data_IF_201080536357
#
_entry.id   IF_201080536357
#
_cell.length_a   1.000
_cell.length_b   1.000
_cell.length_c   1.000
_cell.angle_alpha   90.00
_cell.angle_beta   90.00
_cell.angle_gamma   90.00
#
_symmetry.space_group_name_H-M   'P 1'
#
loop_
_entity.id
_entity.type
_entity.pdbx_description
1 polymer ?
#
# COMPACT_ATOMS: atom_id res chain seq x y z
N UNK A 1 16.08 -14.04 17.91
CA UNK A 1 15.16 -12.97 17.16
C UNK A 1 15.57 -12.18 16.12
N UNK A 2 14.58 -12.49 14.71
CA UNK A 2 15.38 -11.64 13.54
C UNK A 2 15.32 -9.95 14.00
N UNK A 3 16.39 -9.29 13.19
CA UNK A 3 16.65 -8.17 13.06
C UNK A 3 15.76 -7.76 12.31
N UNK A 4 15.24 -6.07 12.04
CA UNK A 4 14.52 -5.22 10.51
C UNK A 4 15.74 -5.45 9.44
N UNK A 5 16.84 -5.39 10.18
CA UNK A 5 18.07 -5.91 8.65
C UNK A 5 17.64 -6.80 8.08
N UNK A 6 17.46 -7.83 8.48
CA UNK A 6 17.33 -9.26 7.86
C UNK A 6 15.73 -9.49 7.67
N UNK A 7 14.97 -8.38 7.88
CA UNK A 7 13.89 -9.33 7.65
C UNK A 7 13.68 -7.83 6.36
N UNK A 8 14.21 -7.04 6.43
CA UNK A 8 14.67 -5.80 5.12
C UNK A 8 15.10 -6.88 3.75
N UNK A 9 16.38 -7.40 4.33
CA UNK A 9 16.70 -8.33 3.09
C UNK A 9 15.98 -9.17 2.71
N UNK A 10 14.94 -9.89 3.44
CA UNK A 10 14.31 -10.86 3.37
C UNK A 10 12.91 -10.59 2.43
N UNK A 11 12.71 -9.09 2.84
CA UNK A 11 11.76 -8.52 1.54
C UNK A 11 12.20 -7.74 0.27
N UNK A 12 12.83 -7.83 0.26
CA UNK A 12 13.59 -7.18 -0.85
C UNK A 12 14.60 -8.27 -1.84
N UNK A 13 14.34 -9.15 -1.30
CA UNK A 13 14.85 -10.45 -1.90
C UNK A 13 14.31 -10.57 -3.47
N UNK A 14 15.54 -10.87 -4.52
CA UNK A 14 15.34 -11.24 -5.72
C UNK A 14 15.46 -12.23 -6.33
N UNK A 15 14.88 -13.28 -5.97
CA UNK A 15 15.06 -14.49 -6.28
C UNK A 15 15.73 -15.20 -8.26
N UNK A 16 15.55 -14.45 -8.93
CA UNK A 16 15.87 -14.46 -9.87
C UNK A 16 16.92 -13.88 -10.29
N UNK A 17 17.70 -12.76 -9.66
CA UNK A 17 18.13 -12.49 -9.37
C UNK A 17 19.64 -13.39 -9.00
N UNK A 18 19.33 -14.06 -7.64
CA UNK A 18 20.09 -14.60 -7.31
C UNK A 18 20.38 -16.40 -7.84
N UNK A 19 19.07 -16.71 -8.56
CA UNK A 19 19.88 -17.83 -9.86
C UNK A 19 20.60 -17.53 -10.48
N UNK A 20 20.36 -16.42 -10.96
CA UNK A 20 21.26 -15.87 -12.08
C UNK A 20 22.63 -15.69 -11.51
N UNK A 21 22.46 -15.26 -10.36
CA UNK A 21 23.75 -15.33 -9.77
C UNK A 21 24.71 -16.30 -9.49
N UNK A 22 23.70 -17.95 -9.45
CA UNK A 22 24.30 -19.27 -9.10
C UNK A 22 24.65 -19.85 -10.33
N UNK A 23 23.54 -19.88 -11.08
CA UNK A 23 23.70 -20.44 -12.23
C UNK A 23 25.00 -19.72 -13.39
N UNK A 24 24.77 -18.84 -12.98
CA UNK A 24 26.12 -17.54 -14.20
C UNK A 24 25.27 -17.71 -15.71
N UNK A 25 23.61 -17.91 -15.28
CA UNK A 25 23.10 -17.44 -17.59
C UNK A 25 21.74 -16.54 -16.61
N UNK A 26 21.67 -15.97 -17.30
CA UNK A 26 20.13 -15.01 -17.34
C UNK A 26 18.56 -16.15 -17.25
N UNK A 27 18.31 -16.45 -16.83
CA UNK A 27 16.92 -16.69 -17.09
C UNK A 27 15.67 -16.54 -18.06
N UNK A 28 16.56 -15.67 -18.84
CA UNK A 28 15.26 -15.29 -20.20
C UNK A 28 15.67 -16.55 -21.32
N UNK A 29 17.21 -17.25 -21.14
CA UNK A 29 17.61 -17.77 -22.28
C UNK A 29 18.18 -19.06 -21.70
N UNK A 30 17.56 -19.49 -19.99
CA UNK A 30 18.28 -20.39 -19.58
C UNK A 30 16.75 -20.86 -18.50
N UNK A 31 16.41 -22.37 -19.18
CA UNK A 31 15.13 -22.72 -18.34
C UNK A 31 15.44 -23.17 -16.66
N UNK A 32 16.77 -23.77 -16.28
CA UNK A 32 17.16 -24.47 -15.32
C UNK A 32 17.23 -22.73 -14.20
N UNK A 33 17.99 -21.88 -14.92
CA UNK A 33 18.09 -21.01 -13.93
C UNK A 33 16.41 -20.52 -14.18
N UNK A 34 15.69 -20.16 -14.66
CA UNK A 34 14.14 -20.34 -14.28
C UNK A 34 13.51 -20.79 -13.76
N UNK A 35 13.92 -22.16 -13.55
CA UNK A 35 13.09 -23.02 -12.40
C UNK A 35 13.58 -22.73 -11.10
N UNK A 36 15.00 -22.52 -11.30
CA UNK A 36 15.81 -22.30 -9.42
C UNK A 36 15.20 -21.21 -8.93
N UNK A 37 15.42 -20.27 -9.89
CA UNK A 37 14.54 -18.80 -9.51
C UNK A 37 13.25 -18.96 -8.75
N UNK A 38 12.41 -19.89 -9.65
CA UNK A 38 10.80 -20.01 -8.98
C UNK A 38 10.90 -21.19 -7.80
N UNK A 39 12.38 -22.20 -7.24
CA UNK A 39 12.07 -22.77 -6.35
C UNK A 39 13.01 -21.74 -5.22
N UNK A 40 13.70 -20.80 -5.44
CA UNK A 40 13.88 -20.03 -4.67
C UNK A 40 13.03 -19.11 -3.66
N UNK A 41 12.00 -18.36 -5.26
CA UNK A 41 11.16 -17.42 -4.51
C UNK A 41 10.34 -18.28 -3.66
N UNK A 42 9.90 -19.69 -3.77
CA UNK A 42 8.71 -20.35 -3.04
C UNK A 42 9.34 -20.87 -1.53
N UNK A 43 10.87 -21.06 -1.24
CA UNK A 43 11.54 -20.95 -0.52
C UNK A 43 11.20 -19.29 0.33
N UNK A 44 11.56 -18.54 -0.08
CA UNK A 44 11.46 -17.07 0.27
C UNK A 44 10.08 -16.85 1.10
N UNK A 45 8.94 -17.08 0.38
CA UNK A 45 7.77 -16.86 0.37
C UNK A 45 7.55 -17.53 1.71
N UNK A 46 7.77 -19.17 2.42
CA UNK A 46 7.76 -19.45 3.35
C UNK A 46 8.39 -18.33 4.18
N UNK A 47 9.65 -18.59 4.47
CA UNK A 47 10.86 -17.96 5.36
C UNK A 47 9.67 -16.88 5.53
N UNK A 48 9.53 -15.69 4.45
CA UNK A 48 8.91 -14.65 4.82
C UNK A 48 7.26 -14.73 5.72
N UNK A 49 7.03 -15.36 5.36
CA UNK A 49 5.51 -15.51 6.01
C UNK A 49 5.61 -15.97 7.72
N UNK A 50 6.91 -17.24 7.73
CA UNK A 50 7.18 -17.32 9.15
C UNK A 50 7.65 -16.74 10.02
N UNK A 51 8.30 -15.54 9.37
CA UNK A 51 9.12 -14.27 10.15
C UNK A 51 8.52 -13.25 10.38
N UNK A 52 7.25 -12.74 9.35
CA UNK A 52 6.32 -11.85 9.54
C UNK A 52 4.94 -12.17 10.58
N UNK A 53 4.74 -13.53 10.72
CA UNK A 53 3.74 -14.11 12.00
C UNK A 53 4.57 -14.19 13.36
N UNK A 54 5.69 -14.62 13.23
CA UNK A 54 6.51 -14.11 14.35
C UNK A 54 6.82 -13.12 14.60
N UNK A 55 6.34 -12.05 13.91
CA UNK A 55 6.32 -10.34 14.30
C UNK A 55 4.84 -9.80 14.44
N UNK A 56 4.06 -10.89 14.46
CA UNK A 56 1.91 -9.98 14.49
C UNK A 56 2.55 -9.30 13.18
N UNK A 57 3.01 -9.69 12.46
CA UNK A 57 2.85 -8.50 11.09
C UNK A 57 1.86 -9.13 10.01
N UNK A 58 1.91 -8.43 8.92
CA UNK A 58 0.72 -9.11 7.57
C UNK A 58 1.76 -10.22 6.73
N UNK A 59 1.08 -11.14 5.85
CA UNK A 59 2.04 -11.90 4.92
C UNK A 59 0.89 -12.31 3.71
N UNK A 60 1.33 -12.42 2.94
CA UNK A 60 0.74 -12.48 1.44
C UNK A 60 -0.45 -13.88 1.75
N UNK A 61 -1.46 -14.01 1.18
CA UNK A 61 -2.89 -14.95 1.55
C UNK A 61 -2.87 -14.91 3.22
N UNK A 62 -2.94 -13.96 3.71
CA UNK A 62 -3.71 -14.01 5.43
C UNK A 62 -4.74 -13.90 4.98
N UNK A 63 -5.50 -14.74 6.15
CA UNK A 63 -7.12 -14.89 6.14
C UNK A 63 -7.52 -13.30 6.86
N UNK A 64 -8.82 -12.92 6.40
CA UNK A 64 -9.23 -11.54 6.37
C UNK A 64 -9.00 -11.09 8.35
N UNK A 65 -9.94 -12.01 9.05
CA UNK A 65 -9.89 -12.07 10.44
C UNK A 65 -8.84 -11.45 11.33
N UNK A 66 -7.30 -12.57 10.76
CA UNK A 66 -6.29 -12.37 10.92
C UNK A 66 -5.81 -10.80 10.43
N UNK A 67 -5.97 -10.84 9.72
CA UNK A 67 -5.27 -9.38 9.22
C UNK A 67 -5.79 -7.88 9.95
N UNK A 68 -7.40 -7.94 9.86
CA UNK A 68 -7.91 -7.01 10.76
C UNK A 68 -7.44 -7.04 12.28
N UNK A 69 -7.07 -8.23 13.01
CA UNK A 69 -6.77 -8.29 14.08
C UNK A 69 -5.57 -7.41 14.39
N UNK A 70 -4.15 -7.51 13.47
CA UNK A 70 -3.05 -6.93 13.30
C UNK A 70 -3.65 -5.24 12.90
N UNK A 71 -4.50 -4.98 12.35
CA UNK A 71 -4.55 -3.74 11.89
C UNK A 71 -5.42 -2.84 13.24
N UNK A 72 -6.39 -3.14 13.74
CA UNK A 72 -6.88 -3.09 15.48
C UNK A 72 -5.74 -3.10 15.93
N UNK A 73 -5.13 -4.04 16.14
CA UNK A 73 -3.42 -3.75 16.91
C UNK A 73 -2.69 -2.16 16.50
N UNK A 74 -2.73 -1.65 15.66
CA UNK A 74 -2.28 -0.88 15.36
C UNK A 74 -2.24 0.72 15.14
N UNK A 75 -4.37 0.45 16.08
CA UNK A 75 -4.71 1.69 16.00
C UNK A 75 -5.56 2.23 14.95
N UNK A 76 -6.06 1.23 14.05
CA UNK A 76 -7.19 1.41 13.04
C UNK A 76 -8.42 1.42 13.39
N UNK A 77 -9.15 1.81 13.20
CA UNK A 77 -10.69 1.98 13.45
C UNK A 77 -11.73 1.62 12.36
N UNK A 78 -12.27 0.77 12.12
CA UNK A 78 -13.15 0.65 11.09
C UNK A 78 -14.45 2.01 10.51
N UNK A 79 -14.06 2.61 9.48
CA UNK A 79 -14.97 3.81 9.20
C UNK A 79 -16.08 3.50 7.68
N UNK A 80 -15.78 2.66 7.25
CA UNK A 80 -16.44 2.48 6.26
C UNK A 80 -16.89 0.28 5.87
N UNK A 81 -17.64 0.30 5.51
CA UNK A 81 -17.66 -1.36 4.71
C UNK A 81 -19.19 -1.42 3.68
N UNK A 82 -18.17 -1.77 2.69
CA UNK A 82 -19.26 -2.50 1.75
C UNK A 82 -19.43 -4.20 1.44
N UNK A 83 -20.43 -4.84 1.36
CA UNK A 83 -20.53 -5.56 0.90
C UNK A 83 -20.80 -5.95 -0.62
N UNK A 84 -19.85 -6.59 -1.58
CA UNK A 84 -20.39 -7.02 -2.84
C UNK A 84 -20.37 -8.28 -3.02
N UNK A 85 -21.10 -8.61 -4.36
CA UNK A 85 -21.67 -9.78 -4.62
C UNK A 85 -20.37 -10.09 -6.19
N UNK A 86 -19.50 -11.11 -5.81
CA UNK A 86 -18.89 -11.75 -6.89
C UNK A 86 -19.59 -11.88 -8.37
N UNK A 87 -19.06 -11.31 -9.72
CA UNK A 87 -19.43 -11.55 -11.00
C UNK A 87 -20.02 -13.22 -11.11
N UNK A 88 -18.49 -13.89 -11.12
CA UNK A 88 -18.28 -15.42 -11.27
C UNK A 88 -19.23 -16.16 -10.35
N UNK A 89 -19.37 -15.62 -8.81
CA UNK A 89 -19.97 -16.55 -8.10
C UNK A 89 -21.17 -15.86 -7.15
N UNK A 90 -22.51 -15.62 -7.76
CA UNK A 90 -23.08 -14.68 -7.22
C UNK A 90 -23.91 -15.11 -6.14
N UNK A 91 -23.54 -16.27 -5.46
CA UNK A 91 -24.13 -16.53 -3.52
C UNK A 91 -22.95 -16.55 -3.14
N UNK A 92 -21.65 -16.41 -3.49
CA UNK A 92 -20.39 -15.63 -2.67
C UNK A 92 -20.31 -14.19 -2.88
N UNK A 93 -20.51 -13.44 -1.67
CA UNK A 93 -19.96 -12.15 -1.18
C UNK A 93 -18.67 -11.87 -0.34
N UNK A 94 -18.33 -10.87 -1.37
CA UNK A 94 -16.88 -10.16 0.19
C UNK A 94 -17.45 -8.92 0.29
N UNK A 95 -16.32 -8.44 1.00
CA UNK A 95 -16.19 -7.16 1.92
C UNK A 95 -15.37 -6.43 1.48
N UNK A 96 -15.43 -5.32 1.52
CA UNK A 96 -14.63 -3.93 0.73
C UNK A 96 -14.58 -3.03 2.38
N UNK A 97 -13.24 -2.61 2.59
CA UNK A 97 -13.36 -2.22 4.23
C UNK A 97 -12.32 -0.58 4.14
N UNK A 98 -12.61 0.52 4.66
CA UNK A 98 -11.98 1.18 5.19
C UNK A 98 -11.99 1.66 6.62
N UNK A 99 -10.55 2.07 6.80
CA UNK A 99 -9.99 1.60 8.34
C UNK A 99 -9.22 3.20 8.29
N UNK A 100 -8.91 3.47 9.74
CA UNK A 100 -8.57 4.68 9.65
C UNK A 100 -7.87 5.01 10.94
N UNK A 101 -6.64 5.75 10.89
CA UNK A 101 -5.89 5.77 12.28
C UNK A 101 -6.18 6.81 12.61
N UNK A 102 -6.98 7.38 13.40
CA UNK A 102 -6.98 9.31 13.69
C UNK A 102 -5.64 10.09 14.16
N UNK A 103 -4.73 8.87 14.98
CA UNK A 103 -3.67 10.18 15.73
C UNK A 103 -2.67 10.16 14.32
N UNK A 104 -2.68 9.94 13.57
CA UNK A 104 -1.69 10.09 12.57
C UNK A 104 -2.45 10.52 11.15
N UNK A 105 -3.84 10.00 10.72
CA UNK A 105 -4.57 10.41 9.83
C UNK A 105 -4.04 9.29 8.39
N UNK A 106 -3.78 7.86 8.90
CA UNK A 106 -3.61 6.85 8.22
C UNK A 106 -4.80 6.33 7.63
N UNK A 107 -5.36 6.35 5.99
CA UNK A 107 -6.24 5.40 5.28
C UNK A 107 -5.93 3.90 5.07
N UNK A 108 -6.41 3.04 5.45
CA UNK A 108 -6.54 1.67 4.85
C UNK A 108 -7.71 1.66 4.08
N UNK A 109 -7.59 0.88 2.70
CA UNK A 109 -8.63 0.41 1.89
C UNK A 109 -8.26 -1.20 1.82
N UNK A 110 -8.92 -2.04 2.42
CA UNK A 110 -9.00 -3.49 2.06
C UNK A 110 -10.10 -4.26 1.72
N UNK A 111 -10.19 -5.46 0.86
CA UNK A 111 -10.96 -6.43 0.42
C UNK A 111 -10.49 -7.54 0.74
N UNK A 112 -11.82 -8.50 0.58
CA UNK A 112 -11.53 -10.24 0.72
C UNK A 112 -11.49 -10.75 -0.09
N UNK A 113 -11.47 -11.83 -0.62
CA UNK A 113 -12.08 -12.80 -1.34
C UNK A 113 -11.85 -14.39 -0.74
N UNK A 114 -12.87 -14.86 -0.64
CA UNK A 114 -13.13 -15.89 -0.07
C UNK A 114 -12.90 -16.36 1.72
N UNK A 115 -12.99 -15.16 2.19
CA UNK A 115 -12.33 -15.31 3.43
C UNK A 115 -11.26 -14.37 3.74
N UNK A 116 -10.56 -14.77 2.35
CA UNK A 116 -8.46 -14.02 2.44
C UNK A 116 -8.79 -12.52 2.15
N UNK A 117 -7.77 -11.93 2.85
CA UNK A 117 -7.41 -10.72 2.10
C UNK A 117 -6.94 -11.01 1.20
N UNK A 118 -7.31 -10.05 -0.09
CA UNK A 118 -7.07 -9.84 -1.63
C UNK A 118 -5.97 -8.86 -2.05
N UNK A 119 -7.24 -7.04 -1.47
CA UNK A 119 -6.53 -6.30 -1.60
C UNK A 119 -6.24 -5.47 -0.48
N UNK A 120 -4.93 -4.66 -0.52
CA UNK A 120 -4.94 -3.61 0.85
C UNK A 120 -3.89 -2.36 0.43
N UNK A 121 -4.36 -1.76 0.72
CA UNK A 121 -3.77 -0.06 0.32
C UNK A 121 -3.89 0.75 1.72
N UNK A 122 -2.64 1.18 2.09
CA UNK A 122 -2.29 2.13 3.37
C UNK A 122 -1.96 3.79 2.05
N UNK A 123 -2.80 5.13 2.36
CA UNK A 123 -2.83 5.78 2.00
C UNK A 123 -2.44 6.98 3.59
N UNK A 124 -1.63 7.55 2.95
CA UNK A 124 -1.06 8.86 3.80
C UNK A 124 -0.55 10.07 3.19
N UNK A 125 0.15 11.12 3.99
CA UNK A 125 0.57 12.22 3.74
C UNK A 125 1.96 12.14 4.68
N UNK A 126 3.11 12.33 4.03
CA UNK A 126 4.30 12.07 5.51
C UNK A 126 5.69 13.29 4.97
N UNK A 127 5.96 13.73 6.63
CA UNK A 127 7.19 14.62 6.48
C UNK A 127 7.82 13.80 6.92
N UNK A 128 9.11 14.06 5.69
CA UNK A 128 10.92 13.21 6.08
C UNK A 128 11.07 14.03 7.02
N UNK A 129 12.19 13.67 8.00
CA UNK A 129 12.81 14.33 8.95
C UNK A 129 13.89 14.62 8.23
N UNK A 130 14.98 15.37 8.62
CA UNK A 130 15.94 16.40 8.39
C UNK A 130 17.34 15.54 7.64
N UNK A 131 17.04 14.16 8.18
CA UNK A 131 18.18 13.26 7.98
C UNK A 131 17.63 12.45 6.65
N UNK A 132 16.44 12.51 6.28
CA UNK A 132 15.87 11.41 5.57
C UNK A 132 16.72 11.72 3.83
N UNK A 133 17.27 10.50 3.50
CA UNK A 133 17.60 10.51 2.16
C UNK A 133 16.84 9.26 1.26
N UNK A 134 16.22 10.04 0.01
CA UNK A 134 14.78 9.52 -0.57
C UNK A 134 15.72 8.04 -0.67
N UNK A 135 14.67 6.93 -0.81
CA UNK A 135 15.18 5.57 -0.87
C UNK A 135 13.55 4.63 -1.19
N UNK A 136 13.60 4.32 -2.31
CA UNK A 136 12.20 2.97 -3.07
C UNK A 136 12.36 2.06 -1.86
N UNK A 137 13.17 1.84 -0.63
CA UNK A 137 13.53 1.14 0.44
C UNK A 137 12.08 1.54 1.52
N UNK A 138 12.11 2.83 1.57
CA UNK A 138 11.07 3.12 2.75
C UNK A 138 9.68 3.91 1.63
N UNK A 139 9.64 4.56 0.93
CA UNK A 139 8.67 4.74 -0.32
C UNK A 139 8.48 4.23 -1.40
N UNK A 140 6.83 3.68 -0.98
CA UNK A 140 6.36 2.90 -2.36
C UNK A 140 5.77 3.80 -3.61
N UNK A 141 4.86 3.62 -3.93
CA UNK A 141 3.90 4.68 -4.78
C UNK A 141 3.31 6.40 -4.21
N UNK A 142 3.82 7.38 -5.11
CA UNK A 142 3.51 8.30 -4.67
C UNK A 142 4.48 9.59 -5.86
N UNK A 143 4.38 10.91 -5.04
CA UNK A 143 5.10 12.09 -4.72
C UNK A 143 5.30 13.13 -4.05
N UNK A 144 6.43 14.13 -4.33
CA UNK A 144 6.37 14.71 -3.22
C UNK A 144 5.53 15.49 -3.73
N UNK A 145 5.15 16.73 -2.46
CA UNK A 145 4.69 17.89 -2.63
C UNK A 145 4.42 19.06 -2.22
N UNK A 146 4.49 19.89 -2.39
CA UNK A 146 4.75 21.55 -1.31
C UNK A 146 3.62 22.23 -2.00
N UNK A 147 2.99 22.62 -0.45
CA UNK A 147 2.03 23.89 -0.73
C UNK A 147 2.64 24.97 -1.59
N UNK A 148 3.67 25.27 -0.88
CA UNK A 148 4.86 26.56 -1.31
C UNK A 148 5.46 26.70 -2.53
N UNK A 149 5.69 25.80 -3.37
CA UNK A 149 6.43 25.58 -4.64
C UNK A 149 5.65 24.50 -5.54
N UNK A 150 5.57 25.67 -6.56
CA UNK A 150 4.82 25.12 -7.70
C UNK A 150 5.29 24.18 -8.57
N UNK A 151 6.90 24.14 -8.72
CA UNK A 151 7.73 23.53 -9.47
C UNK A 151 8.65 22.74 -8.58
N UNK A 152 8.37 21.43 -8.28
CA UNK A 152 9.31 20.51 -7.50
C UNK A 152 10.19 19.51 -8.52
N UNK A 153 9.94 19.99 -9.97
CA UNK A 153 10.61 19.36 -10.62
C UNK A 153 12.07 19.32 -11.29
N UNK A 154 12.93 20.18 -10.55
CA UNK A 154 14.56 20.66 -10.42
C UNK A 154 15.30 20.32 -9.17
N UNK A 155 16.52 20.08 -8.74
CA UNK A 155 17.12 19.90 -7.65
C UNK A 155 16.68 21.47 -6.92
N UNK A 156 16.76 22.70 -7.04
CA UNK A 156 16.43 24.01 -6.70
C UNK A 156 15.31 23.89 -6.16
N UNK A 157 14.12 23.55 -6.64
CA UNK A 157 12.79 23.28 -6.21
C UNK A 157 12.48 22.20 -5.17
N UNK A 158 13.37 21.25 -5.30
CA UNK A 158 13.55 20.60 -4.02
C UNK A 158 14.29 21.13 -3.15
N UNK A 159 15.26 21.49 -3.05
CA UNK A 159 15.79 21.98 -2.14
C UNK A 159 15.67 23.32 -1.06
N UNK A 160 14.44 23.95 -2.07
CA UNK A 160 13.80 25.20 -1.44
C UNK A 160 12.76 24.58 -0.49
N UNK A 161 11.90 23.67 -0.95
CA UNK A 161 10.77 23.41 -0.54
C UNK A 161 11.29 22.18 0.97
N UNK A 162 12.72 21.29 0.79
CA UNK A 162 12.78 21.48 2.02
C UNK A 162 13.56 22.22 3.00
N UNK A 163 14.07 23.08 2.29
CA UNK A 163 14.92 24.05 3.68
C UNK A 163 13.77 24.89 3.99
N UNK A 164 12.88 25.10 3.79
CA UNK A 164 11.36 25.50 3.90
C UNK A 164 10.89 24.88 4.81
N UNK A 165 10.49 23.64 5.40
CA UNK A 165 10.10 22.49 6.01
C UNK A 165 8.57 22.17 4.93
N UNK A 166 8.30 22.10 3.98
CA UNK A 166 7.06 22.58 3.20
C UNK A 166 7.21 21.04 2.30
N UNK A 167 7.74 20.18 2.82
CA UNK A 167 8.24 19.20 1.41
C UNK A 167 7.14 17.93 2.21
N UNK A 168 6.18 17.27 1.76
CA UNK A 168 5.40 16.10 2.30
C UNK A 168 5.41 14.86 0.94
N UNK A 169 5.30 13.66 1.47
CA UNK A 169 5.64 12.75 0.62
C UNK A 169 3.93 12.17 0.51
N UNK A 170 3.08 12.51 -0.78
CA UNK A 170 1.74 12.26 -0.89
C UNK A 170 1.40 10.83 -1.52
N UNK A 171 1.62 9.35 -0.80
CA UNK A 171 1.40 8.54 -1.62
C UNK A 171 0.66 7.10 -0.96
N UNK A 172 1.09 6.18 -0.93
CA UNK A 172 0.39 5.09 -0.61
C UNK A 172 1.20 3.70 -0.83
N UNK A 173 1.13 2.92 0.13
CA UNK A 173 1.96 1.37 0.29
C UNK A 173 0.51 0.27 0.45
N UNK A 174 1.28 -0.88 -0.71
CA UNK A 174 0.71 -1.95 -0.58
C UNK A 174 0.94 -2.43 0.97
N UNK A 175 -0.31 -3.02 1.05
CA UNK A 175 -0.42 -3.29 2.72
C UNK A 175 -0.92 -4.55 2.77
N UNK A 176 -0.17 -4.87 2.06
CA UNK A 176 -0.70 -6.84 2.12
C UNK A 176 0.17 -7.85 2.94
N UNK A 177 1.68 -7.09 2.50
CA UNK A 177 2.26 -7.86 4.24
C UNK A 177 3.59 -6.62 4.58
N UNK A 178 3.87 -7.02 5.60
CA UNK A 178 5.03 -6.17 5.92
C UNK A 178 4.11 -4.74 6.96
N UNK A 179 2.92 -4.80 7.09
CA UNK A 179 2.05 -3.23 7.80
C UNK A 179 2.61 -2.60 8.83
N UNK A 180 3.14 -3.40 9.93
CA UNK A 180 4.09 -3.13 10.75
C UNK A 180 5.49 -2.40 10.40
N UNK A 181 5.60 -3.07 9.91
CA UNK A 181 7.21 -2.65 9.54
C UNK A 181 7.00 -1.43 8.71
N UNK A 182 6.11 -1.36 7.72
CA UNK A 182 5.88 -0.21 6.78
C UNK A 182 5.76 0.95 7.59
N UNK A 183 4.78 0.83 8.43
CA UNK A 183 4.57 2.09 9.38
C UNK A 183 6.04 2.64 10.18
N UNK A 184 6.72 1.42 11.17
CA UNK A 184 7.29 1.72 12.01
C UNK A 184 8.62 2.32 10.63
N UNK A 185 8.81 1.99 10.04
CA UNK A 185 9.95 2.74 8.91
C UNK A 185 9.69 4.35 8.71
N UNK A 186 8.65 4.51 8.41
CA UNK A 186 7.79 5.74 8.23
C UNK A 186 7.69 6.48 9.63
N UNK A 187 7.57 6.01 10.66
CA UNK A 187 7.53 6.78 11.59
C UNK A 187 9.39 7.06 12.14
N UNK A 188 10.34 6.33 12.14
CA UNK A 188 11.47 6.18 12.51
C UNK A 188 12.04 7.61 11.03
N UNK A 189 11.69 7.37 10.07
CA UNK A 189 12.30 8.12 9.22
C UNK A 189 11.80 9.96 9.12
N UNK A 190 10.60 10.08 9.65
CA UNK A 190 9.88 11.03 9.59
C UNK A 190 8.40 11.22 10.53
N UNK A 191 7.41 11.84 10.13
CA UNK A 191 6.46 11.99 11.08
C UNK A 191 4.82 11.66 9.96
N UNK A 192 3.85 11.31 10.36
CA UNK A 192 3.07 11.60 9.54
C UNK A 192 2.12 12.75 9.66
N UNK A 193 0.62 13.01 8.36
CA UNK A 193 0.69 14.26 8.67
C UNK A 193 -0.95 14.04 8.75
N UNK A 194 -1.59 14.52 10.01
CA UNK A 194 -2.70 14.33 10.47
C UNK A 194 -3.54 14.96 9.46
N UNK A 195 -3.42 15.87 8.97
CA UNK A 195 -4.64 16.94 7.92
C UNK A 195 -4.09 16.84 6.69
N UNK A 196 -4.30 16.02 5.91
CA UNK A 196 -3.31 16.01 4.59
C UNK A 196 -3.15 17.35 3.52
N UNK A 197 -2.58 17.99 3.54
CA UNK A 197 -1.59 18.49 2.17
C UNK A 197 -2.30 18.24 0.75
N UNK A 198 -2.42 17.13 0.67
CA UNK A 198 -3.15 16.91 -0.52
C UNK A 198 -3.12 15.32 -0.51
N UNK A 199 -4.73 14.95 -1.64
CA UNK A 199 -4.99 13.49 -1.19
C UNK A 199 -4.36 12.78 -2.29
N UNK A 200 -3.83 11.73 -1.96
CA UNK A 200 -3.22 10.87 -3.18
C UNK A 200 -3.89 10.18 -4.37
N UNK A 201 -3.58 9.72 -5.59
CA UNK A 201 -4.30 8.99 -6.15
C UNK A 201 -5.30 7.71 -5.09
N UNK A 202 -6.51 7.70 -5.14
CA UNK A 202 -6.92 6.37 -4.31
C UNK A 202 -7.88 5.60 -4.88
N UNK A 203 -7.16 4.31 -5.02
CA UNK A 203 -7.95 3.50 -5.68
C UNK A 203 -8.58 2.67 -4.51
N UNK A 204 -10.29 3.28 -4.09
CA UNK A 204 -10.97 2.86 -3.56
C UNK A 204 -11.79 1.93 -4.17
N UNK A 205 -12.14 1.56 -5.10
CA UNK A 205 -12.61 0.90 -5.67
C UNK A 205 -12.26 -0.63 -5.63
N UNK A 206 -13.05 -1.89 -5.45
CA UNK A 206 -12.91 -2.83 -5.70
C UNK A 206 -13.09 -3.75 -6.83
N UNK A 207 -12.93 -4.63 -7.16
CA UNK A 207 -12.37 -5.74 -8.26
C UNK A 207 -14.20 -5.75 -9.48
N UNK A 208 -15.17 -5.24 -8.07
CA UNK A 208 -16.49 -5.93 -8.85
C UNK A 208 -17.42 -4.36 -9.00
N UNK A 209 -16.59 -3.19 -8.49
CA UNK A 209 -17.03 -1.78 -8.70
C UNK A 209 -16.38 -1.31 -10.26
N UNK A 210 -15.67 -2.28 -10.98
CA UNK A 210 -15.35 -2.18 -12.31
C UNK A 210 -16.66 -2.56 -13.09
N UNK A 211 -17.88 -2.10 -13.48
CA UNK A 211 -18.54 -3.21 -14.51
C UNK A 211 -18.57 -3.16 -15.78
N UNK A 212 -17.93 -4.65 -15.78
CA UNK A 212 -17.36 -5.41 -16.87
C UNK A 212 -19.03 -4.93 -17.98
N UNK A 213 -18.57 -3.64 -18.93
CA UNK A 213 -19.47 -4.00 -20.21
C UNK A 213 -18.76 -4.50 -20.91
N UNK A 214 -19.66 -5.55 -21.34
CA UNK A 214 -19.06 -6.74 -21.95
C UNK A 214 -17.62 -7.53 -22.60
N UNK A 215 -17.33 -8.70 -22.83
CA UNK A 215 -16.37 -9.17 -22.67
C UNK A 215 -14.86 -8.55 -22.99
N UNK A 216 -15.12 -7.80 -23.84
CA UNK A 216 -14.10 -6.92 -24.49
C UNK A 216 -13.30 -5.86 -24.78
N UNK A 217 -14.05 -4.77 -23.61
CA UNK A 217 -13.22 -3.65 -23.83
C UNK A 217 -13.23 -3.20 -21.99
N UNK A 218 -11.95 -3.49 -21.90
CA UNK A 218 -11.80 -2.42 -20.12
C UNK A 218 -11.87 -1.25 -20.49
N UNK A 219 -13.27 -0.82 -20.59
CA UNK A 219 -13.36 0.48 -20.71
C UNK A 219 -14.72 1.09 -19.22
N UNK A 220 -13.86 0.91 -18.52
CA UNK A 220 -13.87 2.28 -17.63
C UNK A 220 -13.58 3.28 -17.82
N UNK A 221 -14.76 4.21 -18.55
CA UNK A 221 -14.68 5.61 -18.17
C UNK A 221 -13.95 5.97 -16.89
N UNK A 222 -12.89 6.99 -16.87
CA UNK A 222 -12.18 7.47 -15.54
C UNK A 222 -13.42 8.08 -14.57
N UNK A 223 -14.22 8.81 -15.11
CA UNK A 223 -15.68 9.36 -14.39
C UNK A 223 -16.23 8.39 -13.48
N UNK A 224 -16.16 7.10 -14.06
CA UNK A 224 -16.74 6.12 -12.60
C UNK A 224 -16.39 5.85 -11.59
N UNK A 225 -14.86 5.89 -11.84
CA UNK A 225 -14.13 5.36 -10.37
C UNK A 225 -14.07 6.66 -10.10
N UNK A 226 -14.08 7.93 -10.09
CA UNK A 226 -13.96 9.08 -9.53
C UNK A 226 -15.56 9.74 -8.93
N UNK A 227 -16.19 9.01 -9.80
CA UNK A 227 -17.81 9.38 -8.98
C UNK A 227 -17.84 8.29 -7.81
N UNK A 228 -17.50 7.16 -8.13
CA UNK A 228 -17.58 6.06 -7.11
C UNK A 228 -16.53 6.49 -5.76
N UNK A 229 -15.09 6.89 -5.68
CA UNK A 229 -14.48 7.56 -4.92
C UNK A 229 -15.03 8.86 -4.13
N UNK A 230 -15.62 9.91 -4.99
CA UNK A 230 -16.06 10.94 -4.22
C UNK A 230 -17.63 10.40 -3.51
N UNK A 231 -18.43 9.40 -3.78
CA UNK A 231 -19.35 8.77 -3.25
C UNK A 231 -18.80 8.14 -1.89
N UNK A 232 -17.61 7.63 -1.90
CA UNK A 232 -17.16 7.11 -1.21
C UNK A 232 -16.45 8.07 0.40
N UNK A 233 -15.80 9.03 0.00
CA UNK A 233 -15.40 9.99 0.63
C UNK A 233 -16.32 11.01 1.42
N UNK A 234 -17.95 10.83 0.93
CA UNK A 234 -18.68 11.54 1.16
C UNK A 234 -19.13 11.30 1.94
N UNK A 235 -19.33 9.65 2.39
CA UNK A 235 -19.73 8.91 3.63
C UNK A 235 -18.99 8.71 4.53
N UNK A 236 -17.83 9.08 4.15
CA UNK A 236 -17.14 8.93 5.34
C UNK A 236 -17.12 9.60 6.79
N UNK A 237 -16.36 9.62 8.06
CA UNK A 237 -17.62 10.14 9.13
C UNK A 237 -16.31 11.47 8.86
N UNK A 238 -17.20 12.78 9.26
CA UNK A 238 -16.98 14.30 9.24
C UNK A 238 -15.01 14.69 9.22
N UNK A 239 -14.97 14.03 10.88
CA UNK A 239 -13.83 14.36 10.77
C UNK A 239 -12.37 14.02 9.65
N UNK A 240 -12.72 12.77 8.98
CA UNK A 240 -12.10 11.79 8.53
C UNK A 240 -11.90 12.64 6.92
N UNK A 241 -13.14 13.04 6.56
CA UNK A 241 -13.44 13.98 5.42
C UNK A 241 -13.04 15.56 5.62
N UNK A 242 -12.88 15.92 7.00
CA UNK A 242 -11.65 17.16 6.97
C UNK A 242 -10.20 16.63 7.19
N UNK A 243 -9.54 16.32 7.49
CA UNK A 243 -8.84 14.96 7.62
C UNK A 243 -7.85 14.87 6.55
N UNK A 244 -8.55 14.45 5.38
CA UNK A 244 -8.18 13.47 3.81
C UNK A 244 -8.04 14.95 2.89
N UNK A 245 -9.27 15.81 3.10
CA UNK A 245 -10.05 16.94 2.07
C UNK A 245 -10.63 16.29 1.14
N UNK A 246 -11.14 17.78 0.52
CA UNK A 246 -11.78 17.35 -0.96
C UNK A 246 -10.66 17.58 -1.78
N UNK A 247 -10.82 17.13 -2.95
CA UNK A 247 -10.26 17.60 -4.02
C UNK A 247 -10.60 19.06 -4.61
N UNK A 248 -9.14 20.19 -4.50
CA UNK A 248 -9.37 21.00 -5.01
C UNK A 248 -9.32 21.05 -6.89
#
# INVERSE_FOLDING_TARGET
KITNEELDELLTHDSLAIAETITGHSYKDDDETGKLGLAINMLSADAKRKVLKSRNDTWFSMKMAAYLDVIKGLGFEKIHEYEFIRRSFPDKKDIHQLWYRYKDGLLLACDSFEGQRNGAKLFYNWKPNDNFKHTHTILSSGQYHSPAVTDIHDDAGWQKARKEGNMFWVGDHDAREAIVRIIERLEKNGSFVKKWVKRPWMSLGFYSTLEYKDSDTFNTSNNTKDEFVTKIIAELPEEVRNNIGTEE
#
